data_IF_889118780367
#
_entry.id   IF_889118780367
#
_cell.length_a   1.000
_cell.length_b   1.000
_cell.length_c   1.000
_cell.angle_alpha   90.00
_cell.angle_beta   90.00
_cell.angle_gamma   90.00
#
_symmetry.space_group_name_H-M   'P 1'
#
loop_
_entity.id
_entity.type
_entity.pdbx_description
1 polymer ?
#
# COMPACT_ATOMS: atom_id res chain seq x y z
N UNK A 1 3.01 36.32 5.60
CA UNK A 1 1.73 37.22 5.34
C UNK A 1 0.79 36.32 5.20
N UNK A 2 1.10 34.62 5.33
CA UNK A 2 -0.07 33.79 5.38
C UNK A 2 -0.43 34.30 6.79
N UNK A 3 0.23 34.33 7.89
CA UNK A 3 -0.69 34.31 9.49
C UNK A 3 -1.07 35.79 9.22
N UNK A 4 -0.99 37.02 8.52
CA UNK A 4 -1.72 37.49 8.12
C UNK A 4 -3.75 37.29 7.31
N UNK A 5 -3.55 36.39 6.95
CA UNK A 5 -4.81 36.21 6.06
C UNK A 5 -5.56 35.02 6.85
N UNK A 6 -4.81 34.50 7.57
CA UNK A 6 -5.59 33.09 8.38
C UNK A 6 -6.90 33.74 8.97
N UNK A 7 -6.24 34.97 9.97
CA UNK A 7 -8.18 35.37 10.59
C UNK A 7 -9.07 35.86 10.01
N UNK A 8 -8.34 36.67 8.54
CA UNK A 8 -9.29 36.84 8.17
C UNK A 8 -9.97 36.03 6.84
N UNK A 9 -9.48 34.47 6.67
CA UNK A 9 -10.29 34.01 5.90
C UNK A 9 -11.01 33.08 6.46
N UNK A 10 -12.54 32.66 5.56
CA UNK A 10 -13.34 32.28 6.05
C UNK A 10 -13.31 30.88 5.64
N UNK A 11 -13.34 30.03 7.00
CA UNK A 11 -13.38 28.43 6.72
C UNK A 11 -14.40 27.65 5.99
N UNK A 12 -15.29 28.54 5.80
CA UNK A 12 -16.04 27.81 4.39
C UNK A 12 -15.07 26.99 3.55
N UNK A 13 -13.63 27.73 3.02
CA UNK A 13 -12.65 27.17 2.10
C UNK A 13 -12.54 25.67 2.50
N UNK A 14 -12.96 25.15 3.65
CA UNK A 14 -12.46 23.77 3.55
C UNK A 14 -13.30 22.83 3.64
N UNK A 15 -14.63 23.26 3.71
CA UNK A 15 -15.49 22.19 3.56
C UNK A 15 -16.87 22.92 2.85
N UNK A 16 -16.80 23.82 2.33
CA UNK A 16 -18.19 24.39 1.43
C UNK A 16 -17.62 23.71 0.26
N UNK A 17 -19.08 23.87 -0.03
CA UNK A 17 -19.33 23.26 -1.79
C UNK A 17 -18.42 23.92 -2.75
N UNK A 18 -17.75 23.51 -4.14
CA UNK A 18 -17.03 24.52 -4.99
C UNK A 18 -15.84 25.43 -4.88
N UNK A 19 -15.33 25.06 -3.13
CA UNK A 19 -14.39 25.62 -2.56
C UNK A 19 -13.11 24.99 -2.41
N UNK A 20 -11.70 25.03 -2.34
CA UNK A 20 -10.78 24.68 -1.93
C UNK A 20 -10.11 25.17 -0.78
N UNK A 21 -9.63 24.07 -0.20
CA UNK A 21 -9.00 24.39 0.98
C UNK A 21 -7.44 24.97 0.70
N UNK A 22 -6.89 25.91 1.59
CA UNK A 22 -5.35 26.39 0.96
C UNK A 22 -4.50 25.66 1.55
N UNK A 23 -4.94 24.71 2.09
CA UNK A 23 -3.87 23.36 2.00
C UNK A 23 -3.04 22.68 0.81
N UNK A 24 -3.78 22.91 -0.35
CA UNK A 24 -3.76 21.97 -1.55
C UNK A 24 -2.92 23.12 -2.59
N UNK A 25 -2.93 24.29 -1.99
CA UNK A 25 -1.87 25.04 -2.73
C UNK A 25 -0.43 25.08 -1.40
N UNK A 26 -0.65 25.05 -0.63
CA UNK A 26 0.67 24.83 0.13
C UNK A 26 1.35 23.05 -0.10
N UNK A 27 0.51 22.09 -0.17
CA UNK A 27 1.15 20.75 -0.59
C UNK A 27 1.49 20.74 -2.03
N UNK A 28 0.70 21.73 -2.91
CA UNK A 28 1.25 21.75 -4.59
C UNK A 28 2.22 22.11 -4.71
N UNK A 29 2.82 23.63 -4.05
CA UNK A 29 4.16 24.56 -3.50
C UNK A 29 4.98 23.52 -3.30
N UNK A 30 4.68 22.61 -2.52
CA UNK A 30 5.87 21.77 -1.23
C UNK A 30 6.29 23.15 -0.26
N UNK A 31 5.80 23.71 0.29
CA UNK A 31 5.54 24.56 1.10
C UNK A 31 5.33 24.22 2.26
N UNK A 32 6.33 23.32 2.92
CA UNK A 32 5.76 22.87 4.62
C UNK A 32 6.01 23.78 5.71
N UNK A 33 6.36 24.92 5.55
CA UNK A 33 6.12 25.99 6.70
C UNK A 33 4.65 26.72 6.57
N UNK A 34 4.65 26.82 5.29
CA UNK A 34 2.90 27.24 5.40
C UNK A 34 1.83 26.04 5.44
N UNK A 35 2.24 24.56 4.88
CA UNK A 35 1.46 23.65 5.20
C UNK A 35 1.24 23.54 7.25
N UNK A 36 2.39 23.50 7.96
CA UNK A 36 2.44 23.48 8.94
C UNK A 36 1.44 24.60 9.46
N UNK A 37 1.83 25.39 9.34
CA UNK A 37 1.15 27.15 9.67
C UNK A 37 -0.45 26.76 9.57
N UNK A 38 -0.62 26.00 8.67
CA UNK A 38 -2.19 26.27 8.25
C UNK A 38 -3.06 25.12 9.09
N UNK A 39 -2.12 24.02 9.30
CA UNK A 39 -3.00 22.99 10.19
C UNK A 39 -3.18 23.25 11.54
N UNK A 40 -1.83 23.91 12.26
CA UNK A 40 -1.55 24.43 13.41
C UNK A 40 -3.26 25.24 13.84
N UNK A 41 -3.42 26.57 12.71
CA UNK A 41 -4.43 27.18 12.39
C UNK A 41 -5.84 26.17 12.27
N UNK A 42 -5.94 25.03 12.37
CA UNK A 42 -6.98 23.96 12.44
C UNK A 42 -7.70 23.64 10.95
N UNK A 43 -6.77 24.31 9.71
CA UNK A 43 -6.99 23.74 8.17
C UNK A 43 -7.16 21.69 8.56
N UNK A 44 -8.10 21.90 7.83
CA UNK A 44 -7.90 20.27 7.66
C UNK A 44 -6.84 19.65 6.93
N UNK A 45 -6.26 18.45 7.51
CA UNK A 45 -4.67 17.84 6.74
C UNK A 45 -5.65 16.64 5.49
N UNK A 46 -7.07 16.25 5.74
CA UNK A 46 -7.81 15.37 5.05
C UNK A 46 -8.90 16.74 4.32
N UNK A 47 -8.80 17.78 4.00
CA UNK A 47 -9.70 18.83 2.99
C UNK A 47 -10.01 18.12 2.23
N UNK A 48 -11.43 18.57 1.63
CA UNK A 48 -12.53 18.03 0.56
C UNK A 48 -11.65 17.87 -0.79
N UNK A 49 -12.52 16.97 -1.59
CA UNK A 49 -12.30 16.53 -2.70
C UNK A 49 -11.97 17.96 -3.63
N UNK A 50 -10.82 18.21 -4.28
CA UNK A 50 -10.67 19.37 -4.61
C UNK A 50 -10.46 19.29 -6.42
N UNK A 51 -11.68 19.65 -6.78
CA UNK A 51 -12.57 19.45 -8.12
C UNK A 51 -11.36 19.98 -9.13
N UNK A 52 -10.70 21.59 -8.57
CA UNK A 52 -9.73 22.09 -9.59
C UNK A 52 -8.44 21.74 -9.76
N UNK A 53 -8.12 20.60 -8.73
CA UNK A 53 -6.85 19.69 -8.78
C UNK A 53 -7.07 18.03 -9.20
N UNK A 54 -8.76 17.65 -9.00
CA UNK A 54 -8.69 17.15 -9.39
C UNK A 54 -8.77 15.34 -8.31
N UNK A 55 -8.08 15.95 -7.04
CA UNK A 55 -7.64 14.83 -6.27
C UNK A 55 -8.66 15.33 -4.82
N UNK A 56 -8.50 13.96 -4.20
CA UNK A 56 -9.72 13.45 -3.34
C UNK A 56 -9.17 13.46 -1.95
N UNK A 57 -7.55 13.63 -1.98
CA UNK A 57 -7.34 14.06 -0.70
C UNK A 57 -6.03 14.96 -0.75
N UNK A 58 -5.37 15.88 0.10
CA UNK A 58 -3.80 16.72 -0.23
C UNK A 58 -3.09 15.62 -0.18
N UNK A 59 -3.49 14.56 0.63
CA UNK A 59 -2.37 13.42 0.55
C UNK A 59 -1.90 12.80 -0.83
N UNK A 60 -2.77 12.50 -1.14
CA UNK A 60 -2.61 12.57 -2.98
C UNK A 60 -2.44 12.98 -3.61
N UNK A 61 -2.26 14.67 -3.71
CA UNK A 61 -1.82 15.57 -4.20
C UNK A 61 -0.27 15.65 -4.45
N UNK A 62 0.21 15.19 -2.62
CA UNK A 62 1.85 15.52 -2.47
C UNK A 62 2.67 14.63 -3.50
N UNK A 63 1.67 13.26 -4.34
CA UNK A 63 2.66 12.46 -4.95
C UNK A 63 2.86 12.74 -6.36
N UNK A 64 2.67 14.14 -6.94
CA UNK A 64 2.44 14.76 -8.22
C UNK A 64 3.57 15.25 -8.71
N UNK A 65 4.09 15.64 -8.01
CA UNK A 65 5.24 16.22 -8.03
C UNK A 65 7.14 15.57 -7.87
N UNK A 66 7.75 15.99 -8.02
CA UNK A 66 9.71 15.65 -8.23
C UNK A 66 10.07 16.13 -6.93
N UNK A 67 9.25 17.20 -6.32
CA UNK A 67 10.26 17.51 -4.69
C UNK A 67 10.18 16.83 -3.90
N UNK A 68 10.29 16.76 -2.68
CA UNK A 68 10.73 16.27 -1.24
C UNK A 68 9.03 16.11 -0.34
N UNK A 69 8.59 14.85 -1.04
CA UNK A 69 7.32 15.30 -0.70
C UNK A 69 6.87 14.26 1.01
N UNK A 70 8.55 13.91 1.09
CA UNK A 70 8.13 13.33 2.53
C UNK A 70 8.12 14.17 3.85
N UNK A 71 8.53 15.43 4.33
CA UNK A 71 8.05 16.61 4.76
C UNK A 71 6.63 16.80 4.65
N UNK A 72 6.30 17.13 3.41
CA UNK A 72 4.74 17.44 3.41
C UNK A 72 3.71 16.05 3.85
N UNK A 73 4.11 15.07 3.25
CA UNK A 73 3.56 13.46 3.85
C UNK A 73 3.71 13.74 5.58
N UNK A 74 4.56 13.92 5.65
CA UNK A 74 5.25 14.05 7.40
C UNK A 74 4.25 14.75 8.03
N UNK A 75 4.07 16.08 7.60
CA UNK A 75 3.30 17.51 8.47
C UNK A 75 1.56 16.55 8.22
N UNK A 76 1.20 16.24 7.10
CA UNK A 76 -0.08 16.04 6.50
C UNK A 76 -0.51 14.89 8.24
N UNK A 77 0.56 13.81 8.16
CA UNK A 77 0.30 12.58 9.14
C UNK A 77 0.02 13.37 10.69
N UNK A 78 1.12 14.13 10.80
CA UNK A 78 1.52 14.49 12.41
C UNK A 78 0.33 15.19 12.96
N UNK A 79 -0.51 16.45 11.78
CA UNK A 79 -1.87 16.58 11.85
C UNK A 79 -3.21 15.97 11.92
N UNK A 80 -2.91 14.41 11.55
CA UNK A 80 -3.80 13.72 11.79
C UNK A 80 -4.69 13.29 10.60
N UNK A 81 -4.42 13.47 9.28
CA UNK A 81 -4.27 12.76 7.85
C UNK A 81 -4.55 11.20 8.14
N UNK A 82 -5.68 11.07 7.61
CA UNK A 82 -6.02 9.42 7.89
C UNK A 82 -5.75 8.48 6.51
N UNK A 83 -4.87 7.56 6.95
CA UNK A 83 -4.55 6.92 5.85
C UNK A 83 -5.58 6.24 5.22
N UNK A 84 -5.62 5.83 3.75
CA UNK A 84 -7.18 4.86 3.36
C UNK A 84 -6.75 4.37 1.80
N UNK A 85 -6.66 3.55 1.45
CA UNK A 85 -6.56 2.74 0.14
C UNK A 85 -6.09 3.83 -0.93
N UNK A 86 -6.85 4.50 -1.34
CA UNK A 86 -6.22 5.56 -2.24
C UNK A 86 -4.96 6.34 -2.14
N UNK A 87 -4.90 6.32 -1.00
CA UNK A 87 -3.08 6.91 -0.92
C UNK A 87 -2.18 5.93 -1.23
N UNK A 88 -2.53 4.84 -1.00
CA UNK A 88 -1.48 3.35 -1.67
C UNK A 88 -1.84 3.26 -2.89
N UNK A 89 -2.78 3.33 -3.54
CA UNK A 89 -3.37 3.09 -5.55
C UNK A 89 -2.69 4.77 -6.03
N UNK A 90 -2.23 5.79 -5.37
CA UNK A 90 -1.65 6.81 -5.53
C UNK A 90 -0.05 6.60 -5.85
N UNK A 91 0.38 6.01 -4.37
CA UNK A 91 2.14 5.58 -4.07
C UNK A 91 2.23 4.68 -5.33
N UNK A 92 1.47 3.69 -6.10
CA UNK A 92 1.42 2.70 -7.28
C UNK A 92 1.34 3.73 -8.17
N UNK A 93 0.96 4.69 -8.62
CA UNK A 93 0.39 5.41 -9.58
C UNK A 93 1.67 6.16 -10.23
N UNK A 94 2.01 6.69 -9.11
CA UNK A 94 3.44 7.68 -9.20
C UNK A 94 5.04 6.97 -8.75
N UNK A 95 4.58 5.82 -8.73
CA UNK A 95 5.54 4.90 -7.98
C UNK A 95 6.58 5.34 -7.26
N UNK A 96 5.94 5.62 -6.09
CA UNK A 96 6.57 6.42 -4.93
C UNK A 96 6.56 4.92 -3.96
N UNK A 97 7.27 4.14 -4.07
CA UNK A 97 7.21 2.46 -3.10
C UNK A 97 7.80 2.81 -1.62
N UNK A 98 8.75 3.79 -1.93
CA UNK A 98 9.23 3.81 -0.45
C UNK A 98 8.24 4.42 0.71
N UNK A 99 7.42 5.29 0.30
CA UNK A 99 6.18 6.01 0.50
C UNK A 99 5.14 4.98 0.93
N UNK A 100 4.63 4.20 0.11
CA UNK A 100 3.99 2.95 0.32
C UNK A 100 4.05 1.46 0.99
N UNK A 101 5.45 1.53 1.36
CA UNK A 101 6.11 0.85 2.29
C UNK A 101 6.00 1.25 3.93
N UNK A 102 6.37 2.71 3.93
CA UNK A 102 5.97 4.12 5.26
C UNK A 102 4.39 3.91 5.04
N UNK A 103 3.44 3.77 4.76
CA UNK A 103 2.23 3.71 5.01
C UNK A 103 1.80 2.33 5.40
N UNK A 104 2.17 1.68 5.15
CA UNK A 104 2.19 -0.13 5.62
C UNK A 104 2.68 -0.14 6.79
N UNK A 105 3.77 0.42 7.09
CA UNK A 105 4.46 0.89 8.56
C UNK A 105 3.53 1.27 9.06
N UNK A 106 2.99 2.76 8.88
CA UNK A 106 2.19 3.42 9.82
C UNK A 106 0.98 3.00 10.36
N UNK A 107 0.03 1.55 9.69
CA UNK A 107 -1.14 1.28 9.91
C UNK A 107 -2.17 1.31 8.91
N UNK A 108 -2.01 1.66 7.81
CA UNK A 108 -2.87 2.22 6.92
C UNK A 108 -3.81 1.20 6.57
N UNK A 109 -5.06 1.06 7.22
CA UNK A 109 -6.37 0.12 6.82
C UNK A 109 -6.07 -0.56 5.34
N UNK A 110 -6.08 -1.73 5.42
CA UNK A 110 -5.84 -3.12 4.29
C UNK A 110 -7.32 -3.63 4.31
N UNK A 111 -8.07 -3.31 5.32
CA UNK A 111 -9.60 -3.70 5.22
C UNK A 111 -11.02 -2.73 4.44
N UNK A 112 -12.17 -3.23 3.68
CA UNK A 112 -13.20 -1.91 3.70
C UNK A 112 -12.50 -1.49 2.23
N UNK A 113 -11.67 -1.48 1.27
CA UNK A 113 -11.73 -1.14 0.49
C UNK A 113 -12.44 -0.56 -0.50
N UNK A 114 -13.40 0.61 -0.40
CA UNK A 114 -13.79 1.11 -1.37
C UNK A 114 -13.70 1.30 -2.78
N UNK A 115 -12.77 1.68 -3.07
CA UNK A 115 -11.86 2.08 -4.73
C UNK A 115 -11.20 0.66 -4.76
N UNK A 116 -10.79 -0.60 -4.79
CA UNK A 116 -10.28 -1.37 -4.68
C UNK A 116 -10.15 -1.69 -6.47
N UNK A 117 -10.83 -1.37 -7.35
CA UNK A 117 -10.45 -1.43 -8.88
C UNK A 117 -9.69 -0.43 -9.13
N UNK A 118 -9.88 0.77 -8.56
CA UNK A 118 -8.55 1.92 -8.93
C UNK A 118 -7.25 1.33 -8.02
N UNK A 119 -7.16 0.68 -7.13
CA UNK A 119 -5.93 0.02 -6.70
C UNK A 119 -5.37 -0.87 -7.57
N UNK A 120 -6.48 -1.46 -8.37
CA UNK A 120 -5.59 -2.86 -9.56
C UNK A 120 -5.41 -1.93 -10.38
N UNK A 121 -6.30 -1.45 -11.13
CA UNK A 121 -5.64 -0.78 -12.13
C UNK A 121 -4.19 0.72 -12.04
N UNK A 122 -3.66 0.51 -10.65
CA UNK A 122 -2.52 1.29 -10.93
C UNK A 122 -1.65 0.40 -10.35
N UNK A 123 -2.35 -1.13 -9.73
CA UNK A 123 -0.86 -1.88 -9.41
C UNK A 123 -1.08 -2.87 -10.94
N UNK A 124 -1.80 -2.87 -11.51
CA UNK A 124 -1.77 -3.71 -12.80
C UNK A 124 -0.28 -2.81 -13.61
N UNK A 125 -0.25 -1.36 -13.70
CA UNK A 125 0.57 -0.70 -14.33
C UNK A 125 1.75 -1.18 -13.22
N UNK A 126 1.54 -0.56 -11.84
CA UNK A 126 3.15 -0.87 -11.65
C UNK A 126 3.87 -2.61 -11.03
N UNK A 127 3.16 -3.44 -12.05
CA UNK A 127 3.63 -4.72 -12.12
C UNK A 127 4.91 -5.36 -12.37
N UNK A 128 5.57 -4.45 -13.11
CA UNK A 128 6.99 -4.62 -13.68
C UNK A 128 7.90 -4.76 -12.54
N UNK A 129 7.27 -3.77 -11.32
CA UNK A 129 7.97 -3.44 -10.45
C UNK A 129 7.34 -4.10 -8.99
N UNK A 130 6.80 -4.89 -9.11
CA UNK A 130 5.99 -5.74 -8.51
C UNK A 130 6.84 -5.99 -6.84
N UNK A 131 8.36 -6.51 -7.09
CA UNK A 131 9.13 -6.71 -5.98
C UNK A 131 9.18 -5.80 -4.92
N UNK A 132 8.98 -4.17 -5.22
CA UNK A 132 9.26 -2.95 -4.38
C UNK A 132 7.88 -2.50 -3.55
N UNK A 133 6.75 -3.44 -3.64
CA UNK A 133 5.41 -2.75 -3.36
C UNK A 133 4.44 -4.18 -2.75
N UNK A 134 4.40 -5.02 -3.68
CA UNK A 134 3.32 -6.72 -3.35
C UNK A 134 4.21 -6.89 -2.20
N UNK A 135 5.07 -7.49 -2.29
CA UNK A 135 5.60 -8.38 -1.36
C UNK A 135 5.01 -7.50 0.25
N UNK A 136 5.45 -6.03 0.19
CA UNK A 136 5.23 -5.65 1.41
C UNK A 136 4.05 -5.53 1.86
N UNK A 137 2.91 -5.59 0.62
CA UNK A 137 1.46 -5.60 1.02
C UNK A 137 1.10 -7.10 1.35
N UNK A 138 1.58 -7.75 1.14
CA UNK A 138 0.87 -8.83 1.41
C UNK A 138 1.57 -9.80 2.92
N UNK A 139 3.01 -8.91 3.24
CA UNK A 139 3.18 -9.35 4.54
C UNK A 139 2.79 -8.73 5.56
N UNK A 140 2.25 -7.32 5.54
CA UNK A 140 1.73 -6.32 6.19
C UNK A 140 -0.15 -7.13 6.31
N UNK A 141 -0.48 -8.10 5.59
CA UNK A 141 -1.81 -8.86 6.02
C UNK A 141 -2.70 -8.28 5.22
N UNK A 142 -2.48 -7.70 3.65
CA UNK A 142 -4.03 -8.01 2.90
C UNK A 142 -4.05 -9.13 2.62
N UNK A 143 -5.31 -9.18 1.87
CA UNK A 143 -5.92 -10.29 2.01
C UNK A 143 -5.56 -10.69 0.24
N UNK A 144 -4.73 -11.58 -0.11
CA UNK A 144 -3.99 -11.44 -1.64
C UNK A 144 -5.54 -11.96 -2.52
N UNK A 145 -6.43 -13.00 -2.04
CA UNK A 145 -7.87 -13.04 -2.88
C UNK A 145 -8.74 -11.28 -3.28
N UNK A 146 -8.37 -10.63 -2.85
CA UNK A 146 -8.92 -9.01 -3.64
C UNK A 146 -7.92 -8.60 -4.79
N UNK A 147 -6.90 -8.99 -4.59
CA UNK A 147 -6.52 -8.49 -5.90
C UNK A 147 -6.86 -9.45 -7.55
N UNK A 148 -7.43 -11.15 -6.96
CA UNK A 148 -7.77 -12.03 -7.93
C UNK A 148 -8.80 -11.99 -8.87
N UNK A 149 -9.01 -10.65 -9.29
CA UNK A 149 -10.27 -9.88 -10.64
C UNK A 149 -9.57 -10.89 -11.43
N UNK A 150 -10.19 -10.49 -12.78
CA UNK A 150 -10.18 -10.56 -14.20
C UNK A 150 -9.36 -9.80 -15.06
N UNK A 151 -8.98 -8.68 -14.04
CA UNK A 151 -8.10 -7.21 -14.67
C UNK A 151 -6.64 -7.93 -14.21
N UNK A 152 -6.66 -7.89 -13.30
CA UNK A 152 -5.07 -8.73 -12.39
C UNK A 152 -5.00 -9.96 -13.11
N UNK A 153 -6.14 -10.77 -12.92
CA UNK A 153 -5.23 -12.18 -13.62
C UNK A 153 -5.18 -12.18 -15.00
N UNK A 154 -5.74 -11.33 -16.38
CA UNK A 154 -5.50 -11.41 -17.19
C UNK A 154 -3.98 -10.71 -17.82
N UNK A 155 -3.67 -9.64 -16.72
CA UNK A 155 -2.80 -8.55 -17.25
C UNK A 155 -1.63 -8.91 -16.41
N UNK A 156 -1.71 -9.02 -15.10
CA UNK A 156 -0.13 -8.99 -14.57
C UNK A 156 0.59 -10.33 -15.04
N UNK A 157 1.97 -10.31 -14.96
CA UNK A 157 3.03 -11.35 -15.74
C UNK A 157 2.66 -12.53 -14.65
N UNK A 158 3.10 -13.88 -15.29
CA UNK A 158 2.94 -15.02 -14.81
C UNK A 158 3.45 -15.10 -13.39
N UNK A 159 5.28 -14.73 -13.20
CA UNK A 159 5.56 -14.52 -12.27
C UNK A 159 4.35 -13.80 -11.09
N UNK A 160 3.82 -12.46 -11.23
CA UNK A 160 4.01 -11.65 -10.57
C UNK A 160 2.37 -12.42 -9.96
N UNK A 161 1.44 -13.21 -11.13
CA UNK A 161 0.61 -13.94 -10.49
C UNK A 161 0.93 -14.86 -9.34
N UNK A 162 1.87 -15.70 -9.62
CA UNK A 162 1.74 -17.15 -8.97
C UNK A 162 2.92 -16.42 -7.76
N UNK A 163 3.64 -15.14 -7.77
CA UNK A 163 3.85 -14.73 -6.17
C UNK A 163 2.91 -14.19 -5.42
N UNK A 164 1.83 -14.20 -6.17
CA UNK A 164 0.00 -13.83 -5.42
C UNK A 164 -0.13 -15.25 -4.93
N UNK A 165 0.39 -15.76 -6.05
CA UNK A 165 -0.49 -17.30 -5.09
C UNK A 165 0.19 -18.08 -3.98
N UNK A 166 1.64 -17.35 -3.90
CA UNK A 166 2.57 -17.82 -3.14
C UNK A 166 1.87 -17.60 -1.13
N UNK A 167 1.30 -16.52 -1.16
CA UNK A 167 0.18 -15.94 -0.17
C UNK A 167 -1.11 -16.53 -0.08
N UNK A 168 -1.44 -17.49 -0.76
CA UNK A 168 -2.72 -18.18 -0.35
C UNK A 168 -2.28 -20.15 -0.46
N UNK A 169 -3.85 -20.57 -0.13
CA UNK A 169 -4.21 -21.45 -0.26
C UNK A 169 -4.86 -21.80 -2.21
N UNK A 170 -3.83 -22.35 -2.78
CA UNK A 170 -4.31 -22.33 -4.50
C UNK A 170 -5.46 -23.51 -4.58
N UNK A 171 -5.54 -24.64 -3.82
CA UNK A 171 -6.30 -25.04 -3.87
C UNK A 171 -8.04 -25.14 -3.10
N UNK A 172 -7.97 -24.04 -2.32
CA UNK A 172 -9.35 -23.76 -1.47
C UNK A 172 -9.77 -22.44 -2.38
N UNK A 173 -9.26 -21.97 -3.75
CA UNK A 173 -9.82 -20.53 -4.21
C UNK A 173 -11.21 -20.70 -4.96
N UNK A 174 -11.65 -19.55 -4.77
CA UNK A 174 -13.26 -19.44 -5.46
C UNK A 174 -12.99 -20.32 -6.90
N UNK A 175 -14.80 -20.52 -7.14
CA UNK A 175 -14.60 -21.54 -8.13
C UNK A 175 -14.26 -20.54 -9.31
N UNK A 176 -15.24 -19.09 -9.22
CA UNK A 176 -14.51 -18.08 -10.59
C UNK A 176 -13.28 -17.78 -10.53
N UNK A 177 -12.30 -17.82 -9.51
CA UNK A 177 -11.08 -17.50 -9.58
C UNK A 177 -10.32 -18.96 -10.48
N UNK A 178 -10.75 -20.19 -10.00
CA UNK A 178 -10.12 -21.40 -10.28
C UNK A 178 -10.20 -21.18 -12.07
N UNK A 179 -11.50 -21.07 -12.78
CA UNK A 179 -11.63 -20.64 -13.62
C UNK A 179 -11.53 -20.22 -14.61
N UNK A 180 -11.21 -18.97 -14.19
CA UNK A 180 -9.86 -17.66 -14.73
C UNK A 180 -8.52 -18.09 -14.75
N UNK A 181 -7.81 -18.72 -14.27
CA UNK A 181 -6.93 -18.99 -13.61
C UNK A 181 -6.67 -20.16 -14.49
N UNK A 182 -7.20 -21.39 -14.83
CA UNK A 182 -7.04 -22.32 -15.40
C UNK A 182 -7.21 -22.14 -17.02
N UNK A 183 -8.16 -21.21 -17.33
CA UNK A 183 -8.57 -20.31 -18.75
C UNK A 183 -6.95 -20.16 -19.07
N UNK A 184 -6.60 -19.14 -18.17
CA UNK A 184 -4.96 -18.75 -18.38
C UNK A 184 -4.19 -19.08 -18.89
N UNK A 185 -3.60 -20.38 -17.34
CA UNK A 185 -2.72 -21.39 -17.88
C UNK A 185 -2.96 -22.37 -19.08
N UNK A 186 -3.86 -22.59 -19.52
CA UNK A 186 -4.28 -23.21 -21.01
C UNK A 186 -3.70 -22.17 -22.10
N UNK A 187 -3.88 -21.22 -22.20
CA UNK A 187 -3.51 -19.92 -23.19
C UNK A 187 -1.88 -19.46 -23.24
N UNK A 188 -1.56 -19.33 -21.85
CA UNK A 188 -0.01 -18.53 -21.77
C UNK A 188 1.12 -19.11 -21.22
N UNK A 189 0.90 -20.15 -19.99
CA UNK A 189 2.16 -20.85 -19.94
C UNK A 189 1.47 -22.18 -18.82
N UNK A 190 2.65 -23.15 -19.17
CA UNK A 190 2.94 -24.42 -18.63
C UNK A 190 3.08 -24.27 -16.97
N UNK A 191 3.89 -23.25 -16.91
CA UNK A 191 4.51 -23.31 -15.39
C UNK A 191 3.22 -23.14 -14.15
N UNK A 192 2.36 -21.68 -14.98
CA UNK A 192 1.04 -21.52 -14.21
C UNK A 192 0.34 -22.50 -13.75
N UNK A 193 0.37 -23.56 -15.36
CA UNK A 193 -0.55 -25.28 -14.83
C UNK A 193 -0.03 -25.92 -13.73
N UNK A 194 1.29 -26.10 -13.85
CA UNK A 194 2.24 -26.67 -13.23
C UNK A 194 1.83 -26.29 -11.55
N UNK A 195 2.19 -25.13 -11.34
CA UNK A 195 1.60 -24.32 -10.15
C UNK A 195 0.38 -24.88 -9.12
N UNK A 196 -0.39 -24.56 -10.06
CA UNK A 196 -2.08 -25.05 -9.74
C UNK A 196 -2.35 -26.20 -9.93
N UNK A 197 -1.90 -26.88 -10.37
CA UNK A 197 -2.08 -28.35 -10.39
C UNK A 197 -1.11 -28.98 -9.18
N UNK A 198 -0.15 -28.09 -8.25
CA UNK A 198 0.55 -29.30 -7.26
C UNK A 198 -0.20 -28.65 -6.31
N UNK A 199 0.35 -29.23 -5.16
CA UNK A 199 -0.51 -29.25 -3.88
C UNK A 199 0.45 -28.64 -2.64
N UNK A 200 -0.04 -27.75 -2.39
CA UNK A 200 0.20 -27.24 -1.21
C UNK A 200 0.95 -27.73 -0.22
N UNK A 201 2.50 -27.57 0.49
CA UNK A 201 3.11 -28.37 1.14
C UNK A 201 2.05 -27.85 2.57
N UNK A 202 2.37 -29.31 3.32
CA UNK A 202 1.80 -28.43 4.86
C UNK A 202 2.46 -27.50 5.46
N UNK A 203 3.50 -27.89 5.56
CA UNK A 203 4.02 -26.61 6.60
C UNK A 203 3.93 -25.04 5.76
N UNK A 204 3.66 -25.05 4.41
CA UNK A 204 2.62 -24.15 4.08
C UNK A 204 1.11 -23.61 4.47
N UNK A 205 0.35 -24.65 4.45
CA UNK A 205 -0.87 -24.69 5.29
C UNK A 205 -0.42 -24.44 6.00
N UNK A 206 0.53 -24.75 7.33
CA UNK A 206 0.76 -24.15 8.50
C UNK A 206 1.11 -22.80 8.69
N UNK A 207 1.71 -22.35 7.56
CA UNK A 207 2.45 -20.75 7.75
C UNK A 207 0.38 -19.92 7.40
N UNK A 208 -0.07 -20.10 6.56
CA UNK A 208 -1.24 -19.47 6.44
C UNK A 208 -1.73 -19.41 7.59
N UNK A 209 -2.57 -20.35 7.95
CA UNK A 209 -2.92 -20.90 9.32
C UNK A 209 -2.60 -20.08 10.61
N UNK A 210 -1.20 -19.86 10.63
CA UNK A 210 -0.68 -19.06 11.92
C UNK A 210 -0.73 -17.87 11.75
N UNK A 211 -0.37 -17.19 10.55
CA UNK A 211 -0.61 -16.14 10.34
C UNK A 211 -2.09 -15.61 10.20
N UNK A 212 -3.32 -16.22 9.78
CA UNK A 212 -4.39 -15.58 9.81
C UNK A 212 -4.92 -15.67 11.20
N UNK A 213 -4.44 -16.39 12.20
CA UNK A 213 -4.51 -16.41 13.53
C UNK A 213 -3.96 -15.04 14.10
N UNK A 214 -3.24 -14.20 13.45
CA UNK A 214 -2.49 -13.18 14.01
C UNK A 214 -3.38 -12.31 13.54
N UNK A 215 -3.71 -10.91 14.50
CA UNK A 215 -3.91 -9.56 14.10
C UNK A 215 -3.33 -9.13 12.63
N UNK A 216 -3.80 -8.35 11.94
CA UNK A 216 -3.17 -7.33 10.95
C UNK A 216 -2.36 -6.57 11.55
N UNK A 217 -2.43 -5.58 12.63
CA UNK A 217 -1.70 -5.16 13.21
C UNK A 217 -0.20 -5.49 13.38
N UNK A 218 -0.25 -7.20 14.21
CA UNK A 218 0.99 -7.73 14.16
C UNK A 218 1.67 -7.77 13.05
N UNK A 219 0.97 -8.03 12.23
CA UNK A 219 1.65 -8.34 10.45
C UNK A 219 2.50 -7.27 10.07
N UNK A 220 2.24 -6.49 10.67
CA UNK A 220 2.56 -5.00 9.77
C UNK A 220 3.95 -4.63 10.42
N UNK A 221 4.71 -5.47 11.13
CA UNK A 221 5.92 -5.17 11.91
C UNK A 221 5.99 -6.52 11.86
N UNK A 222 7.72 -7.05 11.50
CA UNK A 222 8.07 -8.06 11.91
C UNK A 222 8.72 -8.65 12.97
N UNK A 223 9.07 -7.01 14.21
CA UNK A 223 9.35 -7.21 15.73
C UNK A 223 8.25 -8.24 16.33
N UNK A 224 7.18 -8.00 16.03
CA UNK A 224 5.94 -8.81 16.74
C UNK A 224 6.55 -11.04 16.55
N UNK A 225 6.70 -10.83 14.90
CA UNK A 225 6.65 -11.85 14.66
C UNK A 225 8.18 -12.78 15.13
N UNK A 226 9.25 -11.83 15.50
CA UNK A 226 10.29 -12.24 15.94
C UNK A 226 10.19 -12.62 17.86
N UNK A 227 9.02 -11.80 18.36
CA UNK A 227 9.12 -12.14 19.69
C UNK A 227 8.56 -13.45 20.11
N UNK A 228 7.78 -14.23 18.90
CA UNK A 228 6.83 -15.56 19.48
C UNK A 228 7.54 -16.00 19.83
N UNK A 229 7.43 -17.22 20.79
CA UNK A 229 8.07 -18.21 21.39
C UNK A 229 8.29 -19.55 20.25
N UNK A 230 8.96 -18.72 19.30
CA UNK A 230 9.47 -20.34 18.40
C UNK A 230 10.46 -19.99 17.63
N UNK A 231 11.41 -21.22 16.99
CA UNK A 231 12.81 -21.06 16.69
C UNK A 231 12.94 -20.14 15.56
N UNK A 232 13.96 -19.42 15.67
CA UNK A 232 14.29 -17.88 14.46
C UNK A 232 14.09 -18.92 12.96
N UNK A 233 14.34 -20.33 12.57
CA UNK A 233 14.10 -20.79 11.18
C UNK A 233 12.56 -20.39 11.14
N UNK A 234 11.43 -20.70 11.66
CA UNK A 234 10.44 -20.53 11.98
C UNK A 234 9.69 -19.17 12.11
N UNK A 235 10.78 -18.18 12.54
CA UNK A 235 9.94 -17.20 12.04
C UNK A 235 10.89 -16.32 10.66
N UNK A 236 11.78 -16.86 10.48
CA UNK A 236 11.83 -16.57 8.85
C UNK A 236 10.80 -17.00 7.68
N UNK A 237 10.49 -18.18 7.96
CA UNK A 237 9.53 -18.88 7.70
C UNK A 237 7.97 -18.60 7.91
N UNK A 238 7.91 -18.00 8.53
CA UNK A 238 6.64 -16.80 8.62
C UNK A 238 6.48 -15.58 7.91
N UNK A 239 7.62 -14.72 8.10
CA UNK A 239 8.02 -13.64 7.29
C UNK A 239 8.58 -14.06 6.13
N UNK A 240 7.85 -15.46 5.12
CA UNK A 240 8.06 -15.25 3.86
C UNK A 240 9.58 -15.60 3.29
N UNK A 241 10.96 -15.85 3.90
CA UNK A 241 11.79 -15.43 3.65
C UNK A 241 12.62 -16.54 2.57
N UNK A 242 11.47 -17.89 2.25
CA UNK A 242 12.01 -18.62 1.69
C UNK A 242 11.50 -17.93 -0.04
N UNK A 243 10.32 -17.56 0.23
CA UNK A 243 9.80 -17.19 -1.35
C UNK A 243 9.94 -15.50 -1.34
N UNK A 244 10.03 -14.57 -0.62
CA UNK A 244 10.99 -13.83 -1.30
C UNK A 244 12.65 -14.12 -2.03
N UNK A 245 13.48 -14.96 -1.47
CA UNK A 245 14.65 -15.20 -1.87
C UNK A 245 14.73 -16.03 -2.91
N UNK A 246 13.62 -16.50 -3.10
CA UNK A 246 13.14 -17.82 -4.77
C UNK A 246 12.94 -16.90 -5.91
N UNK A 247 12.30 -15.64 -5.37
CA UNK A 247 11.64 -14.65 -6.29
C UNK A 247 13.02 -12.71 -6.01
N UNK A 248 13.92 -13.11 -6.00
CA UNK A 248 15.39 -12.48 -5.79
C UNK A 248 14.42 -10.82 -5.24
N UNK A 249 13.76 -10.70 -4.02
CA UNK A 249 12.87 -9.46 -3.83
C UNK A 249 14.02 -8.84 -3.08
N UNK A 250 14.30 -7.86 -3.45
CA UNK A 250 15.10 -6.66 -2.52
C UNK A 250 14.99 -6.92 -1.09
N UNK A 251 15.56 -7.25 -0.12
CA UNK A 251 15.75 -7.08 1.20
C UNK A 251 15.48 -5.43 1.57
N UNK A 252 14.19 -5.50 2.09
CA UNK A 252 14.50 -3.82 2.62
C UNK A 252 16.02 -3.34 3.21
N UNK A 253 16.59 -2.20 2.31
CA UNK A 253 17.49 -1.98 2.80
C UNK A 253 17.50 -1.27 4.33
N UNK A 254 17.39 -1.92 5.27
CA UNK A 254 17.68 -0.89 6.74
C UNK A 254 18.14 0.62 6.80
N UNK A 255 19.20 0.79 5.47
CA UNK A 255 19.99 1.94 5.86
C UNK A 255 18.85 3.10 4.87
N UNK A 256 17.72 3.18 4.16
CA UNK A 256 16.84 3.80 3.77
C UNK A 256 16.04 4.57 4.99
N UNK A 257 15.51 3.51 5.75
CA UNK A 257 14.56 3.87 7.52
C UNK A 257 15.23 4.65 7.99
N UNK A 258 16.68 4.73 8.34
CA UNK A 258 17.48 5.89 9.13
C UNK A 258 17.18 7.32 8.69
N UNK A 259 17.12 7.48 7.65
CA UNK A 259 16.55 9.10 7.43
C UNK A 259 14.79 9.33 7.78
N UNK A 260 14.44 8.43 7.29
CA UNK A 260 13.28 8.43 7.59
C UNK A 260 12.20 8.20 9.38
N UNK A 261 13.31 7.64 10.14
CA UNK A 261 12.99 7.77 11.85
C UNK A 261 13.92 8.86 12.21
N UNK A 262 15.05 9.79 12.02
CA UNK A 262 15.62 10.61 12.59
C UNK A 262 14.28 12.26 11.99
N UNK A 263 13.49 12.05 11.58
CA UNK A 263 12.84 13.21 11.47
C UNK A 263 11.92 13.42 12.17
N UNK A 264 12.14 12.67 13.40
CA UNK A 264 10.79 12.77 14.80
C UNK A 264 11.05 13.20 16.03
#
# INVERSE_FOLDING_TARGET
ILDLLIPLTNRLCDTGPEKVSPVYSAVFGGHEECLELLLQNGYSPDAQTCLVFGFSSPMCMAFQKDCEFFGIVNILLKYGAQLNELHLAYCLKYEKFSVFRYFLKKGCPLASWNHISEFINHAIKAQTKYKEWLPHLLLAGFDPLALLCSSWINSVSIDTLIFTLEFMNWKRLPPTVEKMLSARASNSSWILRQHIASVPSLTHLCRLEIRSSLKPEHLRSDSFICQLPLPRSLHNYLLYADVLRMNEVPEAAANQDKEISEAT
#
